data_IF_745831619858
#
_entry.id   IF_745831619858
#
_cell.length_a   1.000
_cell.length_b   1.000
_cell.length_c   1.000
_cell.angle_alpha   90.00
_cell.angle_beta   90.00
_cell.angle_gamma   90.00
#
_symmetry.space_group_name_H-M   'P 1'
#
loop_
_entity.id
_entity.type
_entity.pdbx_description
1 polymer ?
#
# COMPACT_ATOMS: atom_id res chain seq x y z
N UNK A 1 2.95 23.63 -21.14
CA UNK A 1 1.99 23.59 -19.92
C UNK A 1 2.65 22.47 -19.42
N UNK A 2 3.17 21.89 -18.29
CA UNK A 2 3.63 20.06 -17.95
C UNK A 2 2.45 19.26 -18.08
N UNK A 3 2.81 18.47 -18.90
CA UNK A 3 1.92 17.32 -18.36
C UNK A 3 2.60 16.15 -18.19
N UNK A 4 3.48 16.50 -17.63
CA UNK A 4 4.71 15.59 -16.48
C UNK A 4 4.49 15.63 -15.10
N UNK A 5 3.72 14.62 -14.28
CA UNK A 5 3.81 14.19 -12.94
C UNK A 5 5.30 13.46 -12.40
N UNK A 6 5.67 14.05 -11.43
CA UNK A 6 6.28 13.27 -10.87
C UNK A 6 5.77 12.63 -9.83
N UNK A 7 6.41 11.16 -9.60
CA UNK A 7 6.29 9.94 -8.35
C UNK A 7 7.36 10.13 -7.69
N UNK A 8 7.26 10.05 -6.45
CA UNK A 8 8.26 9.38 -5.58
C UNK A 8 7.82 8.19 -4.45
N UNK A 9 7.95 7.16 -4.79
CA UNK A 9 8.09 5.84 -4.55
C UNK A 9 8.60 5.63 -3.18
N UNK A 10 8.13 5.50 -2.42
CA UNK A 10 8.52 4.98 -0.98
C UNK A 10 8.09 3.36 -0.38
N UNK A 11 8.89 2.95 -0.06
CA UNK A 11 8.46 1.08 0.17
C UNK A 11 8.74 1.45 1.61
N UNK A 12 7.36 0.84 2.07
CA UNK A 12 7.00 0.42 3.98
C UNK A 12 8.27 -0.06 4.08
N UNK A 13 8.45 -0.08 5.27
CA UNK A 13 9.37 -1.02 6.30
C UNK A 13 10.64 -1.09 5.38
N UNK A 14 11.62 0.07 4.38
CA UNK A 14 12.94 0.04 4.10
C UNK A 14 13.13 1.12 3.83
N UNK A 15 13.61 1.91 5.04
CA UNK A 15 14.27 3.01 5.62
C UNK A 15 14.71 3.13 4.36
N UNK A 16 15.04 4.38 3.49
CA UNK A 16 15.65 5.15 2.24
C UNK A 16 15.66 4.56 1.12
N UNK A 17 14.98 3.77 1.03
CA UNK A 17 14.14 3.01 -0.48
C UNK A 17 13.63 3.98 -1.04
N UNK A 18 13.47 4.43 -2.19
CA UNK A 18 13.07 4.68 -2.89
C UNK A 18 12.99 5.13 -4.58
N UNK A 19 12.20 5.26 -5.25
CA UNK A 19 12.29 5.66 -6.81
C UNK A 19 11.15 6.74 -7.21
N UNK A 20 11.92 7.54 -7.80
CA UNK A 20 11.19 8.53 -8.21
C UNK A 20 11.15 7.95 -10.35
N UNK A 21 9.91 8.39 -10.62
CA UNK A 21 9.60 8.39 -11.71
C UNK A 21 8.69 9.44 -12.38
N UNK A 22 8.92 9.33 -13.83
CA UNK A 22 7.82 10.35 -14.40
C UNK A 22 7.50 9.90 -15.30
N UNK A 23 5.26 10.19 -15.37
CA UNK A 23 4.13 9.59 -15.76
C UNK A 23 3.68 11.15 -16.33
N UNK A 24 2.79 10.71 -17.21
CA UNK A 24 1.33 12.04 -18.08
C UNK A 24 1.01 12.16 -17.29
N UNK A 25 -0.07 12.84 -16.55
CA UNK A 25 -1.00 12.94 -16.42
C UNK A 25 -2.28 12.37 -16.53
N UNK A 26 -2.55 12.02 -17.55
CA UNK A 26 -3.44 11.40 -18.32
C UNK A 26 -3.08 9.68 -17.76
N UNK A 27 -1.90 9.36 -17.34
CA UNK A 27 -2.32 8.22 -16.99
C UNK A 27 -2.65 7.47 -16.21
N UNK A 28 -3.31 6.44 -15.79
CA UNK A 28 -3.57 5.62 -15.03
C UNK A 28 -2.47 5.07 -13.73
N UNK A 29 -3.52 4.87 -12.54
CA UNK A 29 -2.33 4.08 -11.95
C UNK A 29 -1.71 2.67 -12.17
N UNK A 30 -2.87 1.77 -12.60
CA UNK A 30 -2.28 0.25 -13.74
C UNK A 30 -1.05 0.82 -14.09
N UNK A 31 -0.88 1.93 -14.78
CA UNK A 31 0.55 1.53 -15.66
C UNK A 31 1.56 2.74 -14.84
N UNK A 32 1.37 2.87 -13.99
CA UNK A 32 1.94 3.77 -12.98
C UNK A 32 2.61 2.74 -11.95
N UNK A 33 1.63 1.36 -11.91
CA UNK A 33 2.34 0.49 -10.65
C UNK A 33 2.86 -0.74 -12.20
N UNK A 34 2.62 -0.91 -13.38
CA UNK A 34 3.04 -1.50 -14.30
C UNK A 34 4.52 -1.04 -14.11
N UNK A 35 4.50 0.11 -14.47
CA UNK A 35 6.26 0.56 -14.67
C UNK A 35 7.47 0.36 -13.13
N UNK A 36 6.42 0.80 -12.15
CA UNK A 36 7.27 0.55 -11.22
C UNK A 36 7.70 -0.79 -10.60
N UNK A 37 6.75 -2.28 -10.81
CA UNK A 37 7.51 -3.43 -11.16
C UNK A 37 8.41 -3.82 -11.82
N UNK A 38 8.61 -3.34 -12.91
CA UNK A 38 9.61 -3.80 -14.36
C UNK A 38 11.19 -2.70 -13.79
N UNK A 39 10.70 -1.58 -13.08
CA UNK A 39 11.76 -1.40 -12.14
C UNK A 39 12.25 -1.42 -10.69
N UNK A 40 11.72 -2.30 -10.35
CA UNK A 40 11.69 -2.26 -8.73
C UNK A 40 12.54 -2.99 -8.08
N UNK A 41 13.24 -2.12 -7.04
CA UNK A 41 14.57 -1.55 -6.25
C UNK A 41 14.78 -3.81 -5.77
N UNK A 42 16.11 -3.70 -6.02
CA UNK A 42 16.96 -4.81 -5.97
C UNK A 42 16.82 -5.31 -4.50
N UNK A 43 17.21 -4.21 -3.27
CA UNK A 43 16.79 -4.34 -2.27
C UNK A 43 15.61 -4.55 -1.20
N UNK A 44 14.35 -4.53 -1.99
CA UNK A 44 12.95 -4.67 -1.58
C UNK A 44 12.66 -6.19 -2.24
N UNK A 45 11.74 -6.72 -0.88
CA UNK A 45 11.52 -8.12 -1.27
C UNK A 45 10.09 -8.03 -3.07
N UNK A 46 10.56 -8.72 -4.50
CA UNK A 46 9.56 -8.17 -5.56
C UNK A 46 8.33 -8.85 -4.60
N UNK A 47 7.29 -8.20 -5.05
CA UNK A 47 5.84 -8.56 -5.47
C UNK A 47 5.67 -9.78 -6.26
N UNK A 48 5.30 -10.64 -6.00
CA UNK A 48 5.14 -12.16 -7.04
C UNK A 48 3.83 -11.42 -7.81
N UNK A 49 2.81 -10.66 -7.45
CA UNK A 49 1.94 -9.97 -8.76
C UNK A 49 1.47 -8.47 -8.10
N UNK A 50 1.05 -8.03 -9.09
CA UNK A 50 0.73 -6.37 -9.06
C UNK A 50 -0.54 -5.93 -8.47
N UNK A 51 -1.22 -6.89 -8.32
CA UNK A 51 -2.23 -7.25 -6.95
C UNK A 51 -2.16 -7.14 -5.50
N UNK A 52 -0.31 -7.95 -5.09
CA UNK A 52 -0.10 -7.28 -3.95
C UNK A 52 0.15 -6.40 -3.57
N UNK A 53 0.95 -5.23 -4.75
CA UNK A 53 1.15 -4.24 -4.43
C UNK A 53 0.03 -2.97 -3.83
N UNK A 54 0.11 -2.50 -3.27
CA UNK A 54 -0.81 -1.42 -2.48
C UNK A 54 -0.23 0.38 -3.07
N UNK A 55 -0.23 1.18 -3.62
CA UNK A 55 -0.01 2.73 -3.69
C UNK A 55 -0.99 3.17 -2.87
N UNK A 56 -0.30 3.95 -1.93
CA UNK A 56 -1.24 4.73 -0.92
C UNK A 56 -0.73 6.17 -1.32
N UNK A 57 -1.55 7.41 -1.24
CA UNK A 57 -0.87 8.49 -1.13
C UNK A 57 -1.36 9.19 -0.32
N UNK A 58 -0.99 10.01 0.66
CA UNK A 58 -1.33 10.39 2.02
C UNK A 58 -2.39 11.51 1.48
N UNK A 59 -3.78 11.29 2.19
CA UNK A 59 -5.05 12.01 2.12
C UNK A 59 -5.81 11.88 0.96
N UNK A 60 -5.28 10.62 0.27
CA UNK A 60 -6.31 9.84 -0.67
C UNK A 60 -6.53 8.52 -0.27
N UNK A 61 -6.13 7.70 0.70
CA UNK A 61 -5.64 6.56 0.70
C UNK A 61 -5.31 5.54 -0.39
N UNK A 62 -5.80 4.36 -0.34
CA UNK A 62 -5.37 3.21 -1.29
C UNK A 62 -5.64 3.74 -2.80
N UNK A 63 -5.20 3.87 -4.06
CA UNK A 63 -4.79 3.84 -5.48
C UNK A 63 -5.67 3.13 -6.08
N UNK A 64 -6.71 3.46 -6.70
CA UNK A 64 -7.29 2.94 -7.41
C UNK A 64 -6.81 2.60 -8.53
N UNK A 65 -6.61 1.38 -9.33
CA UNK A 65 -6.20 1.44 -10.76
C UNK A 65 -6.62 1.72 -11.77
N UNK A 66 -7.74 1.91 -11.72
CA UNK A 66 -8.21 2.38 -13.17
C UNK A 66 -8.59 3.90 -13.09
N UNK A 67 -8.11 5.02 -11.84
CA UNK A 67 -8.14 6.34 -11.81
C UNK A 67 -6.77 6.68 -12.79
N UNK A 68 -6.89 8.04 -13.19
CA UNK A 68 -5.90 8.92 -13.71
C UNK A 68 -5.17 9.34 -12.47
N UNK A 69 -3.51 9.36 -13.12
CA UNK A 69 -2.41 9.93 -11.97
C UNK A 69 -3.33 11.36 -11.12
N UNK A 70 -3.91 12.60 -12.37
CA UNK A 70 -4.20 13.56 -11.95
C UNK A 70 -5.76 13.69 -10.94
N UNK A 71 -6.22 12.95 -11.08
CA UNK A 71 -7.13 12.84 -10.17
C UNK A 71 -6.74 11.74 -8.82
N UNK A 72 -5.84 10.62 -9.27
CA UNK A 72 -5.96 9.90 -7.48
C UNK A 72 -4.25 10.57 -6.84
N UNK A 73 -3.80 11.92 -7.25
CA UNK A 73 -2.86 12.18 -6.49
C UNK A 73 -2.60 13.69 -6.65
N UNK A 74 -2.49 14.74 -5.31
CA UNK A 74 -1.91 15.77 -5.74
C UNK A 74 -1.28 16.25 -6.64
N UNK A 75 -1.11 16.98 -7.07
CA UNK A 75 -0.14 17.56 -8.20
C UNK A 75 0.90 18.57 -8.00
N UNK A 76 2.06 18.08 -7.74
CA UNK A 76 2.97 19.26 -7.61
C UNK A 76 3.91 19.78 -9.50
N UNK A 77 3.82 20.94 -9.12
CA UNK A 77 5.12 21.38 -10.34
C UNK A 77 6.86 21.45 -9.60
N UNK A 78 6.64 21.77 -8.55
CA UNK A 78 7.63 22.09 -7.74
C UNK A 78 8.58 20.87 -7.17
N UNK A 79 7.88 19.86 -6.91
CA UNK A 79 8.50 18.60 -6.15
C UNK A 79 7.77 17.12 -6.86
N UNK A 80 7.92 16.52 -6.91
CA UNK A 80 7.64 14.88 -6.80
C UNK A 80 6.70 14.48 -5.84
N UNK A 81 5.00 13.93 -5.90
CA UNK A 81 4.18 13.28 -4.89
C UNK A 81 4.76 12.39 -4.33
N UNK A 82 4.73 12.23 -3.01
CA UNK A 82 4.88 11.31 -2.29
C UNK A 82 4.00 9.72 -2.80
N UNK A 83 4.49 8.55 -2.58
CA UNK A 83 3.41 7.65 -2.77
C UNK A 83 3.89 6.55 -1.95
N UNK A 84 3.21 6.21 -0.81
CA UNK A 84 3.72 4.57 -0.36
C UNK A 84 3.58 3.42 -1.05
N UNK A 85 4.53 2.24 -0.58
CA UNK A 85 4.00 1.46 -2.05
C UNK A 85 4.34 -0.01 -0.58
N UNK A 86 3.39 -0.22 -0.64
CA UNK A 86 2.72 -1.51 0.22
C UNK A 86 2.66 -2.79 0.10
N UNK A 87 3.71 -3.69 -0.12
CA UNK A 87 3.55 -4.98 -0.27
C UNK A 87 2.81 -6.49 0.35
N UNK A 88 1.77 -6.63 -0.08
CA UNK A 88 0.92 -7.89 1.07
C UNK A 88 1.58 -9.48 0.33
N UNK A 89 2.38 -9.82 1.15
CA UNK A 89 2.90 -10.83 0.61
C UNK A 89 1.21 -11.80 1.68
N UNK A 90 0.60 -12.93 1.24
CA UNK A 90 -0.09 -13.74 2.13
C UNK A 90 0.99 -14.72 2.50
N UNK A 91 1.09 -14.24 3.75
CA UNK A 91 2.20 -14.96 4.98
C UNK A 91 1.93 -16.59 4.53
N UNK A 92 2.93 -17.02 4.15
CA UNK A 92 3.01 -18.74 4.53
C UNK A 92 2.64 -18.37 5.83
N UNK A 93 2.24 -19.55 6.06
CA UNK A 93 2.16 -19.86 7.53
C UNK A 93 3.37 -19.48 8.58
N UNK A 94 3.23 -18.52 9.34
CA UNK A 94 3.77 -18.56 10.46
C UNK A 94 4.11 -19.79 10.87
N UNK A 95 4.89 -21.01 11.04
CA UNK A 95 5.16 -22.16 11.59
C UNK A 95 5.29 -22.19 12.74
N UNK A 96 4.24 -21.82 13.57
CA UNK A 96 4.14 -22.02 15.04
C UNK A 96 4.36 -23.23 14.97
N UNK A 97 5.75 -23.66 15.86
CA UNK A 97 5.61 -25.01 15.98
C UNK A 97 4.73 -25.59 17.14
N UNK A 98 4.20 -26.80 17.67
CA UNK A 98 2.88 -26.97 17.56
C UNK A 98 3.52 -28.00 19.15
N UNK A 99 2.87 -26.74 19.77
CA UNK A 99 2.55 -27.47 21.72
C UNK A 99 1.47 -27.84 22.05
N UNK A 100 0.56 -28.56 21.50
CA UNK A 100 -0.41 -29.13 22.11
C UNK A 100 -0.60 -29.14 23.30
N UNK A 101 -1.72 -28.24 24.38
CA UNK A 101 -2.38 -28.60 25.13
C UNK A 101 -3.54 -28.64 25.31
N UNK A 102 -4.67 -29.81 25.31
CA UNK A 102 -5.82 -29.28 25.56
C UNK A 102 -6.11 -28.19 26.98
N UNK A 103 -7.37 -27.58 26.88
CA UNK A 103 -8.66 -27.88 28.01
C UNK A 103 -10.00 -26.57 27.60
N UNK A 104 -10.74 -27.28 26.81
CA UNK A 104 -12.14 -27.25 27.57
C UNK A 104 -12.44 -25.45 27.48
N UNK A 105 -13.99 -25.37 26.76
CA UNK A 105 -14.45 -24.11 26.42
C UNK A 105 -15.59 -23.76 27.43
N UNK A 106 -15.38 -23.01 28.44
CA UNK A 106 -16.86 -22.61 28.89
C UNK A 106 -17.32 -20.87 28.34
N UNK A 107 -18.37 -21.16 27.70
CA UNK A 107 -19.39 -20.08 27.17
C UNK A 107 -19.46 -19.09 28.38
N UNK A 108 -19.74 -18.07 28.07
CA UNK A 108 -20.58 -17.39 29.11
C UNK A 108 -21.06 -15.84 28.26
N UNK A 109 -22.22 -15.98 28.30
CA UNK A 109 -23.47 -14.73 27.71
C UNK A 109 -23.65 -13.81 28.92
N UNK A 110 -23.97 -12.63 28.20
CA UNK A 110 -24.55 -11.50 28.70
C UNK A 110 -23.56 -10.22 29.71
N UNK A 111 -23.52 -9.05 29.14
CA UNK A 111 -24.52 -7.86 30.03
C UNK A 111 -24.00 -6.81 29.32
N UNK A 112 -25.05 -5.76 28.87
CA UNK A 112 -24.81 -4.57 27.87
C UNK A 112 -24.31 -3.75 28.61
N UNK A 113 -23.24 -3.01 27.83
CA UNK A 113 -22.66 -1.96 28.59
C UNK A 113 -23.28 -0.34 27.80
N UNK A 114 -24.34 0.26 28.03
CA UNK A 114 -24.19 1.48 27.78
C UNK A 114 -24.16 2.37 28.15
N UNK A 115 -23.36 3.52 27.82
CA UNK A 115 -22.53 4.95 27.74
C UNK A 115 -23.47 5.89 28.03
N UNK A 116 -23.68 6.37 28.82
CA UNK A 116 -24.94 7.18 29.03
C UNK A 116 -23.51 8.75 29.11
N UNK A 117 -24.13 9.51 28.10
CA UNK A 117 -23.23 11.31 27.60
C UNK A 117 -23.77 11.76 28.80
N UNK A 118 -23.14 12.63 29.77
CA UNK A 118 -23.40 13.99 30.47
C UNK A 118 -22.97 15.22 30.07
#
# INVERSE_FOLDING_TARGET
>A
MGDALRLKFLFANKDGVQLEMNFSKAATVAEAKAQLMRSWPQNVPSAEDAKSVRLICMGRGILQDAHSLESAVPVFDTHPTPVNVSVFHKSQEAVGEPTRRHAIAKTVDSAGCGCVIC
#
